data_IF_635652221178
#
_entry.id   IF_635652221178
#
_cell.length_a   1.000
_cell.length_b   1.000
_cell.length_c   1.000
_cell.angle_alpha   90.00
_cell.angle_beta   90.00
_cell.angle_gamma   90.00
#
_symmetry.space_group_name_H-M   'P 1'
#
loop_
_entity.id
_entity.type
_entity.pdbx_description
1 polymer ?
#
# COMPACT_ATOMS: atom_id res chain seq x y z
N UNK A 1 -29.67 -15.41 -50.11
CA UNK A 1 -30.76 -14.47 -49.16
C UNK A 1 -30.10 -15.02 -47.42
N UNK A 2 -29.33 -14.33 -47.05
CA UNK A 2 -30.19 -13.30 -46.33
C UNK A 2 -31.53 -12.96 -45.95
N UNK A 3 -32.13 -12.50 -44.34
CA UNK A 3 -31.13 -11.20 -44.09
C UNK A 3 -31.14 -12.10 -42.38
N UNK A 4 -31.13 -11.41 -41.30
CA UNK A 4 -31.18 -9.78 -40.75
C UNK A 4 -30.44 -9.83 -38.99
N UNK A 5 -30.28 -8.56 -38.96
CA UNK A 5 -30.23 -7.86 -37.95
C UNK A 5 -29.33 -8.45 -36.14
N UNK A 6 -28.75 -8.20 -35.96
CA UNK A 6 -28.47 -8.14 -34.38
C UNK A 6 -28.81 -6.51 -33.63
N UNK A 7 -29.07 -6.61 -32.88
CA UNK A 7 -29.30 -5.47 -31.88
C UNK A 7 -28.75 -5.15 -30.70
N UNK A 8 -27.81 -4.18 -30.60
CA UNK A 8 -26.68 -3.71 -29.25
C UNK A 8 -27.84 -2.86 -28.57
N UNK A 9 -27.94 -3.23 -27.48
CA UNK A 9 -28.48 -2.10 -26.43
C UNK A 9 -27.07 -1.16 -26.01
N UNK A 10 -27.33 0.04 -26.03
CA UNK A 10 -26.06 0.77 -25.56
C UNK A 10 -26.02 1.37 -23.91
N UNK A 11 -25.52 0.38 -23.08
CA UNK A 11 -25.36 1.24 -21.86
C UNK A 11 -24.36 2.71 -21.69
N UNK A 12 -25.23 3.60 -21.18
CA UNK A 12 -24.98 4.84 -21.36
C UNK A 12 -24.66 5.36 -19.44
N UNK A 13 -23.67 5.24 -19.12
CA UNK A 13 -23.49 5.55 -17.65
C UNK A 13 -22.50 6.75 -17.02
N UNK A 14 -23.32 7.90 -17.17
CA UNK A 14 -22.67 9.26 -16.83
C UNK A 14 -22.32 9.21 -15.15
N UNK A 15 -21.38 8.99 -14.66
CA UNK A 15 -20.88 9.24 -13.77
C UNK A 15 -19.94 10.39 -13.31
N UNK A 16 -20.83 11.09 -12.33
CA UNK A 16 -19.89 12.84 -12.15
C UNK A 16 -20.10 13.36 -10.81
N UNK A 17 -19.85 12.42 -9.80
CA UNK A 17 -19.86 12.48 -8.29
C UNK A 17 -18.67 13.61 -7.91
N UNK A 18 -18.86 14.72 -7.74
CA UNK A 18 -17.52 15.51 -7.23
C UNK A 18 -18.23 15.78 -5.61
N UNK A 19 -16.84 15.99 -5.00
CA UNK A 19 -16.68 16.44 -4.02
C UNK A 19 -16.71 15.37 -2.52
N UNK A 20 -15.22 15.17 -1.98
CA UNK A 20 -14.53 14.97 -0.93
C UNK A 20 -13.25 16.06 -0.64
N UNK A 21 -13.38 16.79 0.12
CA UNK A 21 -12.30 17.82 0.52
C UNK A 21 -12.20 17.11 2.19
N UNK A 22 -11.09 17.07 2.50
CA UNK A 22 -10.76 16.67 3.81
C UNK A 22 -9.45 17.70 4.58
N UNK A 23 -9.50 18.42 5.57
CA UNK A 23 -8.93 19.50 6.06
C UNK A 23 -9.85 19.64 7.06
N UNK A 24 -9.37 19.58 8.28
CA UNK A 24 -8.16 19.75 9.40
C UNK A 24 -8.26 21.21 10.16
N UNK A 25 -8.74 21.10 11.07
CA UNK A 25 -8.65 22.60 12.13
C UNK A 25 -8.75 21.91 13.52
N UNK A 26 -7.35 21.83 14.03
CA UNK A 26 -6.95 21.54 15.52
C UNK A 26 -7.11 23.04 16.41
N UNK A 27 -8.48 22.72 17.78
CA UNK A 27 -8.29 23.89 18.21
C UNK A 27 -7.39 23.17 19.60
N UNK A 28 -5.90 23.84 19.52
CA UNK A 28 -5.53 23.98 20.85
C UNK A 28 -5.90 25.24 21.56
N UNK A 29 -6.52 25.54 22.54
CA UNK A 29 -6.58 26.88 23.17
C UNK A 29 -6.87 26.36 24.97
N UNK A 30 -5.89 27.17 25.43
CA UNK A 30 -5.13 27.02 27.09
C UNK A 30 -4.91 28.62 28.00
N UNK A 31 -5.55 28.15 28.90
CA UNK A 31 -5.77 29.46 29.74
C UNK A 31 -7.17 30.07 29.86
N UNK A 32 -7.77 30.26 30.90
CA UNK A 32 -7.16 30.69 31.95
C UNK A 32 -7.65 30.48 33.80
N UNK A 33 -6.95 31.18 34.60
CA UNK A 33 -7.40 30.71 35.87
C UNK A 33 -8.01 32.00 36.19
N UNK A 34 -9.01 31.78 37.03
CA UNK A 34 -9.63 33.01 37.52
C UNK A 34 -10.63 32.91 38.58
N UNK A 35 -9.81 33.33 39.98
CA UNK A 35 -10.39 33.05 41.53
C UNK A 35 -10.30 34.45 41.80
N UNK A 36 -11.17 35.41 42.23
CA UNK A 36 -11.09 36.17 42.97
C UNK A 36 -11.27 35.71 44.46
N UNK A 37 -10.74 36.24 45.66
CA UNK A 37 -10.81 36.05 47.20
C UNK A 37 -11.58 36.93 47.72
N UNK A 38 -12.62 35.79 48.05
CA UNK A 38 -13.64 36.92 49.14
C UNK A 38 -14.06 36.80 50.57
N UNK A 39 -13.43 37.18 51.07
CA UNK A 39 -12.84 37.15 52.92
C UNK A 39 -14.24 37.83 53.07
N UNK A 40 -15.08 36.93 53.83
CA UNK A 40 -16.25 37.40 55.26
C UNK A 40 -15.97 36.37 56.24
N UNK A 41 -15.69 37.01 57.54
CA UNK A 41 -15.88 36.09 59.09
C UNK A 41 -17.47 36.75 59.78
N UNK A 42 -18.08 35.75 60.08
CA UNK A 42 -18.94 35.63 61.23
C UNK A 42 -19.10 34.35 61.86
N UNK A 43 -19.01 34.25 62.68
CA UNK A 43 -19.39 33.51 64.10
C UNK A 43 -20.70 32.98 63.92
N UNK A 44 -21.09 31.57 64.63
CA UNK A 44 -22.26 30.89 65.30
C UNK A 44 -21.81 29.79 66.44
N UNK A 45 -22.41 29.19 67.05
CA UNK A 45 -21.65 28.81 68.21
C UNK A 45 -22.56 27.55 68.68
N UNK A 46 -22.17 26.70 69.14
CA UNK A 46 -23.07 25.20 69.43
C UNK A 46 -24.25 24.90 68.92
N UNK A 47 -24.73 23.50 69.47
CA UNK A 47 -24.34 22.49 70.84
C UNK A 47 -23.29 21.21 70.36
N UNK A 48 -23.61 20.32 71.33
CA UNK A 48 -22.77 19.10 71.40
C UNK A 48 -24.16 17.82 71.42
N UNK A 49 -23.61 17.20 70.38
CA UNK A 49 -24.44 16.10 70.34
C UNK A 49 -23.35 14.64 70.10
N UNK A 50 -23.74 13.60 70.48
CA UNK A 50 -22.39 12.18 70.81
C UNK A 50 -21.68 12.34 69.22
N UNK A 51 -20.28 11.48 69.43
CA UNK A 51 -20.18 11.16 68.52
C UNK A 51 -21.04 9.33 67.77
N UNK A 52 -21.49 9.78 66.65
CA UNK A 52 -22.27 8.46 66.12
C UNK A 52 -20.75 7.16 65.35
N UNK A 53 -21.15 6.10 66.12
CA UNK A 53 -20.40 5.55 65.76
C UNK A 53 -20.34 4.62 64.54
N UNK A 54 -19.90 5.26 62.96
CA UNK A 54 -19.66 4.27 62.21
C UNK A 54 -20.91 3.93 61.85
N UNK A 55 -22.21 4.66 61.61
CA UNK A 55 -22.89 3.90 60.71
C UNK A 55 -22.98 4.44 59.16
N UNK A 56 -21.41 3.98 58.63
CA UNK A 56 -21.19 3.60 57.32
C UNK A 56 -19.76 3.01 57.07
N UNK A 57 -19.91 1.75 56.89
CA UNK A 57 -18.63 1.11 55.93
C UNK A 57 -18.83 1.69 54.40
N UNK A 58 -19.30 2.98 54.12
CA UNK A 58 -19.78 3.58 52.61
C UNK A 58 -18.66 2.60 51.74
N UNK A 59 -18.67 1.66 51.08
CA UNK A 59 -17.57 1.52 49.77
C UNK A 59 -17.58 2.76 49.21
N UNK A 60 -16.35 3.47 49.14
CA UNK A 60 -15.55 4.23 48.58
C UNK A 60 -15.85 3.65 47.47
N UNK A 61 -16.30 4.47 46.47
CA UNK A 61 -16.81 3.23 44.93
C UNK A 61 -16.01 2.52 44.27
N UNK A 62 -16.32 1.54 44.22
CA UNK A 62 -15.77 0.66 43.12
C UNK A 62 -15.40 0.97 42.01
N UNK A 63 -14.22 1.69 41.57
CA UNK A 63 -13.92 2.41 41.03
C UNK A 63 -13.45 1.54 39.95
N UNK A 64 -14.19 1.78 38.62
CA UNK A 64 -14.08 0.53 37.47
C UNK A 64 -11.86 0.93 36.94
N UNK A 65 -11.60 0.05 37.22
CA UNK A 65 -10.44 -0.24 37.14
C UNK A 65 -10.05 -0.57 35.97
N UNK A 66 -9.54 0.43 34.91
CA UNK A 66 -9.96 0.36 32.86
C UNK A 66 -9.04 -0.99 32.89
N UNK A 67 -9.32 -1.94 32.63
CA UNK A 67 -8.24 -2.94 32.48
C UNK A 67 -7.99 -3.32 30.55
N UNK A 68 -7.92 -1.84 30.22
CA UNK A 68 -7.36 -2.11 28.80
C UNK A 68 -5.70 -1.71 28.15
N UNK A 69 -5.65 -3.57 28.71
CA UNK A 69 -3.86 -3.75 28.57
C UNK A 69 -3.70 -4.96 26.79
N UNK A 70 -4.72 -4.38 26.19
CA UNK A 70 -4.59 -4.92 24.60
C UNK A 70 -3.27 -5.30 24.11
N UNK A 71 -2.98 -5.96 24.17
CA UNK A 71 -1.89 -6.40 22.92
C UNK A 71 -1.78 -6.24 21.47
N UNK A 72 -0.89 -5.57 21.05
CA UNK A 72 -0.66 -4.72 19.33
C UNK A 72 -1.12 -6.53 18.34
N UNK A 73 -2.48 -6.22 17.56
CA UNK A 73 -2.53 -7.43 16.41
C UNK A 73 -1.57 -7.89 16.26
N UNK A 74 -1.04 -8.88 16.16
CA UNK A 74 0.24 -9.73 15.62
C UNK A 74 -0.13 -9.95 14.26
N UNK A 75 0.16 -9.62 12.73
CA UNK A 75 0.42 -9.85 11.55
C UNK A 75 0.61 -10.83 10.89
N UNK A 76 -0.13 -12.14 11.30
CA UNK A 76 0.15 -13.47 11.30
C UNK A 76 -1.35 -13.60 9.69
N UNK A 77 -1.17 -14.79 9.58
CA UNK A 77 -1.98 -15.13 8.20
C UNK A 77 -1.15 -15.91 7.65
N UNK A 78 -1.93 -16.04 6.13
CA UNK A 78 -1.65 -16.48 4.87
C UNK A 78 -1.26 -15.43 4.12
N UNK A 79 0.25 -15.18 3.61
CA UNK A 79 0.91 -14.10 3.09
C UNK A 79 1.02 -14.37 1.51
N UNK A 80 1.02 -16.03 0.64
CA UNK A 80 0.84 -16.55 -0.52
C UNK A 80 -0.32 -17.48 -0.65
N UNK A 81 -1.20 -16.72 -1.39
CA UNK A 81 -2.32 -17.74 -1.56
C UNK A 81 -2.36 -19.07 -2.61
N UNK A 82 -3.23 -19.90 -2.75
CA UNK A 82 -3.13 -20.92 -3.68
C UNK A 82 -3.28 -20.11 -5.41
N UNK A 83 -2.57 -21.33 -5.92
CA UNK A 83 -2.10 -20.87 -7.61
C UNK A 83 -1.30 -19.28 -7.21
N UNK A 84 -0.42 -18.87 -6.68
CA UNK A 84 0.17 -17.92 -6.44
C UNK A 84 1.47 -18.46 -6.74
N UNK A 85 2.65 -17.65 -7.35
CA UNK A 85 3.93 -17.99 -7.25
C UNK A 85 4.52 -17.75 -6.07
N UNK A 86 5.18 -18.49 -5.17
CA UNK A 86 6.25 -18.43 -4.17
C UNK A 86 8.25 -18.48 -4.49
N UNK A 87 8.83 -17.76 -3.90
CA UNK A 87 10.08 -18.08 -4.41
C UNK A 87 10.95 -18.72 -3.52
N UNK A 88 12.13 -19.38 -3.37
CA UNK A 88 12.42 -20.30 -2.26
C UNK A 88 12.72 -19.41 -1.14
N UNK A 89 12.50 -19.68 0.40
CA UNK A 89 12.57 -18.90 1.43
C UNK A 89 11.69 -18.31 1.55
N UNK A 90 10.66 -18.09 0.46
CA UNK A 90 9.03 -16.91 0.95
C UNK A 90 8.50 -17.41 2.10
N UNK A 91 7.66 -16.97 2.70
CA UNK A 91 6.93 -17.30 3.66
C UNK A 91 5.90 -17.65 3.20
N UNK A 92 4.38 -18.75 3.38
CA UNK A 92 3.18 -18.95 2.83
C UNK A 92 2.42 -18.41 3.32
N UNK A 93 2.75 -18.43 4.97
CA UNK A 93 1.54 -18.33 6.14
C UNK A 93 2.38 -18.71 7.73
N UNK A 94 1.91 -17.15 8.00
CA UNK A 94 2.85 -17.01 9.59
C UNK A 94 1.45 -17.55 10.41
N UNK A 95 1.73 -18.34 11.59
CA UNK A 95 0.27 -19.40 12.16
C UNK A 95 0.66 -19.27 13.28
N UNK A 96 -0.15 -19.70 14.41
CA UNK A 96 0.11 -20.35 16.07
C UNK A 96 -0.60 -21.10 16.09
N UNK A 97 0.11 -22.64 16.49
CA UNK A 97 -0.14 -23.95 15.71
C UNK A 97 -0.34 -24.11 14.69
N UNK A 98 -0.27 -25.49 14.26
CA UNK A 98 -0.61 -25.68 12.78
C UNK A 98 -2.31 -26.06 12.62
N UNK A 99 -2.38 -25.24 11.95
CA UNK A 99 -3.98 -24.89 10.94
C UNK A 99 -3.27 -25.16 9.93
N UNK A 100 -2.16 -25.17 9.22
CA UNK A 100 -2.08 -25.50 7.97
C UNK A 100 -0.70 -26.45 8.61
N UNK A 101 -0.58 -27.66 7.95
CA UNK A 101 0.46 -28.54 7.81
C UNK A 101 1.46 -28.40 6.32
N UNK A 102 2.55 -28.70 7.14
CA UNK A 102 3.43 -28.56 5.77
C UNK A 102 3.34 -29.89 4.84
N UNK A 103 3.27 -29.76 3.75
CA UNK A 103 3.28 -30.78 2.43
C UNK A 103 4.87 -30.91 1.14
N UNK A 104 4.43 -30.90 0.43
CA UNK A 104 6.09 -31.29 -0.53
C UNK A 104 6.49 -30.08 -0.65
N UNK A 105 7.47 -29.86 -1.07
CA UNK A 105 8.37 -28.91 -1.40
C UNK A 105 8.68 -27.50 0.27
N UNK A 106 7.88 -27.78 0.98
CA UNK A 106 8.18 -26.72 1.82
C UNK A 106 8.51 -27.26 3.42
N UNK A 107 8.94 -25.92 3.94
CA UNK A 107 9.65 -26.42 5.17
C UNK A 107 8.79 -25.59 6.19
N UNK A 108 8.80 -26.16 7.65
CA UNK A 108 8.35 -25.70 9.01
C UNK A 108 9.16 -24.82 9.44
N UNK A 109 9.36 -23.27 10.37
CA UNK A 109 10.27 -23.26 10.98
C UNK A 109 9.74 -23.28 12.74
N UNK A 110 10.53 -22.68 13.84
CA UNK A 110 10.31 -23.00 15.05
C UNK A 110 8.71 -22.48 15.26
N UNK A 111 8.40 -21.37 14.91
CA UNK A 111 6.92 -20.65 15.70
C UNK A 111 5.79 -21.26 14.70
N UNK A 112 6.27 -22.60 13.75
CA UNK A 112 4.84 -23.14 13.16
C UNK A 112 4.77 -22.42 11.73
N UNK A 113 5.56 -21.03 11.05
CA UNK A 113 5.66 -20.55 9.78
C UNK A 113 5.85 -21.76 9.17
N UNK A 114 5.43 -21.50 7.69
CA UNK A 114 5.03 -22.51 6.32
C UNK A 114 5.91 -21.45 5.72
N UNK A 115 7.22 -21.72 5.14
CA UNK A 115 8.01 -21.32 3.95
C UNK A 115 7.87 -22.12 2.99
N UNK A 116 8.04 -21.83 1.71
CA UNK A 116 8.70 -22.46 0.26
C UNK A 116 10.18 -22.64 0.06
N UNK A 117 10.30 -23.95 -0.44
CA UNK A 117 11.92 -24.35 -0.28
C UNK A 117 12.41 -24.10 -1.34
N UNK A 118 11.37 -24.75 -2.97
CA UNK A 118 11.65 -24.29 -4.11
C UNK A 118 10.87 -22.88 -4.65
N UNK A 119 10.79 -22.19 -5.80
CA UNK A 119 10.14 -21.71 -6.86
C UNK A 119 8.85 -22.63 -7.61
N UNK A 120 7.37 -22.06 -7.80
CA UNK A 120 6.90 -22.97 -8.01
C UNK A 120 5.14 -22.03 -7.41
N UNK A 121 3.93 -22.58 -8.04
CA UNK A 121 2.80 -22.37 -7.46
C UNK A 121 2.66 -22.98 -5.96
N UNK A 122 2.16 -22.33 -4.93
CA UNK A 122 1.47 -22.95 -4.00
C UNK A 122 0.23 -23.51 -4.58
N UNK A 123 -0.12 -24.78 -3.67
CA UNK A 123 -1.22 -25.19 -3.80
C UNK A 123 -1.94 -25.99 -2.20
N UNK A 124 -3.34 -25.64 -1.89
CA UNK A 124 -3.92 -25.82 -0.56
C UNK A 124 -4.34 -27.23 -0.72
N UNK A 125 -4.36 -28.18 -0.38
CA UNK A 125 -4.98 -29.80 -0.01
C UNK A 125 -5.84 -30.39 0.92
N UNK A 126 -6.43 -30.74 1.15
CA UNK A 126 -7.07 -31.81 2.15
C UNK A 126 -5.94 -32.39 2.57
N UNK A 127 -5.85 -32.48 4.10
CA UNK A 127 -4.84 -33.58 4.57
C UNK A 127 -6.05 -34.26 5.76
N UNK A 128 -6.67 -35.34 5.39
CA UNK A 128 -7.77 -35.96 5.79
C UNK A 128 -9.30 -35.17 6.43
N UNK A 129 -9.94 -35.17 6.81
CA UNK A 129 -11.57 -34.76 7.21
C UNK A 129 -10.95 -33.16 7.08
N UNK A 130 -10.79 -32.87 7.96
CA UNK A 130 -10.60 -31.35 8.71
C UNK A 130 -9.26 -30.67 8.39
N UNK A 131 -8.17 -31.26 8.29
CA UNK A 131 -6.92 -30.28 8.29
C UNK A 131 -6.61 -30.00 7.04
N UNK A 132 -5.75 -28.90 6.53
CA UNK A 132 -5.31 -28.89 5.19
C UNK A 132 -3.58 -28.59 4.89
N UNK A 133 -2.74 -29.10 3.96
CA UNK A 133 -1.41 -29.21 3.80
C UNK A 133 -1.15 -28.40 3.01
N UNK A 134 -0.44 -27.65 3.06
CA UNK A 134 0.50 -26.88 2.13
C UNK A 134 1.39 -27.42 1.19
N UNK A 135 1.32 -27.64 -0.04
CA UNK A 135 2.33 -27.85 -1.50
C UNK A 135 2.92 -26.75 -1.66
N UNK A 136 4.08 -26.92 -2.62
CA UNK A 136 4.81 -26.23 -3.41
C UNK A 136 5.03 -26.95 -5.15
N UNK A 137 4.56 -26.77 -6.22
CA UNK A 137 4.51 -27.36 -7.09
C UNK A 137 5.75 -26.18 -8.43
N UNK A 138 6.59 -26.73 -9.30
CA UNK A 138 7.15 -25.70 -10.19
C UNK A 138 6.55 -25.74 -10.94
N UNK A 139 6.82 -24.39 -11.47
CA UNK A 139 5.61 -23.64 -12.47
C UNK A 139 6.71 -23.46 -13.64
N UNK A 140 6.26 -24.00 -15.00
CA UNK A 140 6.69 -24.01 -16.01
C UNK A 140 5.77 -22.27 -16.34
N UNK A 141 6.48 -21.77 -17.10
CA UNK A 141 6.11 -20.54 -17.10
C UNK A 141 6.02 -20.12 -18.95
N UNK A 142 4.49 -20.88 -19.50
CA UNK A 142 4.03 -20.35 -20.43
C UNK A 142 4.88 -19.36 -21.05
N UNK A 143 5.30 -19.23 -22.36
CA UNK A 143 5.46 -18.08 -23.24
C UNK A 143 4.27 -17.05 -23.24
N UNK A 144 4.47 -15.62 -23.11
CA UNK A 144 3.53 -14.74 -23.54
C UNK A 144 3.25 -14.50 -25.12
N UNK A 145 1.60 -14.63 -25.60
CA UNK A 145 1.23 -14.28 -26.78
C UNK A 145 1.94 -12.60 -27.27
N UNK A 146 2.60 -12.54 -28.34
CA UNK A 146 3.76 -10.76 -28.45
C UNK A 146 2.29 -10.45 -28.81
N UNK A 147 1.22 -10.69 -29.16
CA UNK A 147 -0.35 -9.39 -29.70
C UNK A 147 -0.66 -9.13 -29.00
N UNK A 148 -0.62 -9.77 -27.59
CA UNK A 148 -1.15 -9.04 -26.08
C UNK A 148 -1.34 -7.66 -26.46
N UNK A 149 -2.31 -7.23 -25.64
CA UNK A 149 -2.56 -5.68 -25.47
C UNK A 149 -1.74 -5.25 -24.15
N UNK A 150 -1.80 -6.22 -23.38
CA UNK A 150 -0.38 -5.98 -22.61
C UNK A 150 1.05 -5.69 -22.80
N UNK A 151 1.57 -6.57 -24.30
CA UNK A 151 2.53 -6.15 -24.70
C UNK A 151 2.85 -4.85 -25.47
N UNK A 152 1.55 -4.73 -26.25
CA UNK A 152 1.13 -3.52 -27.10
C UNK A 152 1.71 -2.13 -27.03
N UNK A 153 1.40 -2.09 -25.44
CA UNK A 153 1.03 -0.64 -24.82
C UNK A 153 2.53 -0.59 -23.58
N UNK A 154 2.74 -1.65 -23.25
CA UNK A 154 4.03 -1.68 -22.93
C UNK A 154 5.18 -0.80 -24.06
N UNK A 155 5.11 -1.89 -25.34
CA UNK A 155 5.95 -0.83 -26.47
C UNK A 155 5.26 0.26 -27.08
N UNK A 156 4.25 0.74 -26.51
CA UNK A 156 3.76 2.13 -26.92
C UNK A 156 4.65 3.18 -26.21
N UNK A 157 4.45 2.84 -24.88
CA UNK A 157 4.76 3.53 -23.77
C UNK A 157 6.95 4.12 -23.79
N UNK A 158 7.44 2.86 -24.05
CA UNK A 158 8.93 3.17 -24.69
C UNK A 158 9.10 3.81 -25.56
N UNK A 159 8.21 3.81 -26.65
CA UNK A 159 8.37 4.48 -28.26
C UNK A 159 8.11 5.75 -27.70
N UNK A 160 6.88 6.18 -27.13
CA UNK A 160 6.38 7.22 -26.70
C UNK A 160 7.78 8.30 -25.24
N UNK A 161 8.20 7.75 -24.66
CA UNK A 161 9.42 8.27 -24.35
C UNK A 161 10.35 7.58 -24.86
N UNK A 162 11.27 7.46 -25.81
CA UNK A 162 12.24 7.37 -26.75
C UNK A 162 11.79 8.56 -27.72
N UNK A 163 10.41 8.49 -28.39
CA UNK A 163 10.34 10.00 -29.22
C UNK A 163 10.76 10.59 -28.34
N UNK A 164 9.90 10.86 -27.02
CA UNK A 164 10.08 12.29 -26.49
C UNK A 164 11.89 12.75 -26.29
N UNK A 165 12.48 12.14 -25.46
CA UNK A 165 13.82 11.80 -25.67
C UNK A 165 14.81 12.61 -26.88
N UNK A 166 14.54 11.68 -27.90
CA UNK A 166 14.97 12.20 -29.33
C UNK A 166 14.36 13.73 -29.87
N UNK A 167 13.25 13.82 -29.51
CA UNK A 167 12.86 15.30 -30.07
C UNK A 167 13.33 16.25 -28.65
N UNK A 168 13.89 15.99 -27.59
CA UNK A 168 14.53 16.63 -26.60
C UNK A 168 16.11 16.85 -27.13
N UNK A 169 16.65 15.57 -27.55
CA UNK A 169 18.02 15.42 -27.95
C UNK A 169 18.05 16.14 -29.63
N UNK A 170 17.09 15.98 -30.62
CA UNK A 170 17.11 17.15 -31.49
C UNK A 170 16.85 17.94 -31.84
N UNK A 171 16.51 18.75 -30.35
CA UNK A 171 16.69 20.56 -29.78
C UNK A 171 17.41 20.88 -29.52
N UNK A 172 18.61 20.11 -29.19
CA UNK A 172 20.15 21.03 -29.14
C UNK A 172 20.37 21.59 -30.61
N UNK A 173 20.76 22.95 -30.04
CA UNK A 173 21.02 23.71 -31.28
C UNK A 173 22.13 23.30 -32.28
N UNK A 174 22.55 22.49 -33.15
CA UNK A 174 24.08 22.94 -33.99
C UNK A 174 24.65 24.52 -33.64
N UNK A 175 25.34 24.87 -32.90
CA UNK A 175 26.03 25.73 -33.00
C UNK A 175 26.87 26.03 -34.37
N UNK A 176 26.42 26.98 -34.81
CA UNK A 176 26.83 27.07 -36.52
C UNK A 176 28.62 27.46 -36.31
N UNK A 177 29.10 26.04 -36.78
CA UNK A 177 30.66 26.42 -37.69
C UNK A 177 30.56 26.83 -38.46
N UNK A 178 30.41 28.35 -38.42
CA UNK A 178 30.77 29.70 -39.78
C UNK A 178 32.33 29.23 -39.56
N UNK A 179 32.51 28.09 -41.54
CA UNK A 179 33.57 28.04 -42.03
C UNK A 179 33.57 29.32 -42.06
N UNK A 180 35.23 29.81 -41.85
CA UNK A 180 35.79 31.37 -42.14
C UNK A 180 36.30 30.77 -43.59
N UNK A 181 35.82 30.68 -44.84
CA UNK A 181 36.13 30.70 -46.20
C UNK A 181 37.21 31.88 -46.63
N UNK A 182 38.26 32.08 -46.35
CA UNK A 182 38.82 33.20 -46.75
C UNK A 182 39.86 32.58 -47.98
N UNK A 183 38.61 33.00 -49.00
CA UNK A 183 38.85 32.54 -50.90
C UNK A 183 39.84 33.92 -50.73
N UNK A 184 41.25 33.42 -51.06
CA UNK A 184 42.44 34.45 -51.64
C UNK A 184 42.41 34.76 -53.02
N UNK A 185 42.67 36.15 -52.98
CA UNK A 185 42.27 36.76 -54.22
C UNK A 185 43.78 36.36 -55.37
N UNK A 186 43.28 37.06 -56.52
CA UNK A 186 44.52 36.30 -57.76
C UNK A 186 44.37 34.82 -58.19
N UNK A 187 44.00 34.47 -59.33
CA UNK A 187 44.12 34.87 -60.56
C UNK A 187 45.64 35.30 -61.55
N UNK A 188 45.97 34.36 -62.15
CA UNK A 188 47.02 35.25 -63.53
C UNK A 188 46.84 34.17 -64.60
N UNK A 189 46.88 34.58 -65.91
CA UNK A 189 46.26 33.87 -67.12
C UNK A 189 46.84 33.50 -68.22
N UNK A 190 46.60 32.59 -69.17
CA UNK A 190 46.75 31.85 -70.41
C UNK A 190 48.14 31.63 -70.58
N UNK A 191 48.32 30.60 -70.75
CA UNK A 191 47.88 30.68 -72.54
C UNK A 191 47.85 28.94 -73.21
N UNK A 192 47.54 28.41 -74.48
CA UNK A 192 47.96 27.42 -75.28
C UNK A 192 49.03 27.49 -76.23
N UNK A 193 49.47 26.34 -76.38
CA UNK A 193 50.86 26.13 -77.24
C UNK A 193 51.79 26.13 -76.20
#
# INVERSE_FOLDING_TARGET
>A
MATSASMTAAFNLIGSFKGLSLSSSSSFLRGDLAVPIGATKLSFSRPSTFPLTIESAHKKGAGSTKNGRDSRGQRLGVKIYGDQAAKPGAIIVRQRGTKFHPGKNVGLGKDHTIFSLIDGLVKFEKYGPDKTKISVYPREVQPENPNSHRVRMREYFKLQRERKKAKKEGIFLQPQLVLASVEGAAADASSNC
#
